data_IF_002097682617
#
_entry.id   IF_002097682617
#
_cell.length_a   1.000
_cell.length_b   1.000
_cell.length_c   1.000
_cell.angle_alpha   90.00
_cell.angle_beta   90.00
_cell.angle_gamma   90.00
#
_symmetry.space_group_name_H-M   'P 1'
#
loop_
_entity.id
_entity.type
_entity.pdbx_description
1 polymer ?
#
# COMPACT_ATOMS: atom_id res chain seq x y z
N UNK A 1 1.87 -9.34 1.88
CA UNK A 1 2.27 -8.67 2.35
C UNK A 1 2.42 -9.40 4.09
N UNK A 2 1.48 -9.22 5.14
CA UNK A 2 1.55 -9.31 6.17
C UNK A 2 1.69 -10.91 6.53
N UNK A 3 1.41 -11.60 5.60
CA UNK A 3 1.82 -13.60 5.68
C UNK A 3 2.97 -13.71 5.49
N UNK A 4 4.40 -12.76 4.56
CA UNK A 4 5.45 -12.40 4.48
C UNK A 4 5.89 -12.35 5.89
N UNK A 5 6.07 -10.64 6.17
CA UNK A 5 6.47 -10.53 7.45
C UNK A 5 6.36 -11.56 8.44
N UNK A 6 5.37 -12.52 8.76
CA UNK A 6 5.11 -13.40 9.61
C UNK A 6 6.12 -14.33 9.35
N UNK A 7 6.24 -14.80 8.13
CA UNK A 7 7.57 -15.86 8.29
C UNK A 7 9.01 -15.33 8.12
N UNK A 8 9.41 -14.32 8.42
CA UNK A 8 10.72 -13.55 9.25
C UNK A 8 10.43 -13.61 10.44
N UNK A 9 9.44 -13.69 10.98
CA UNK A 9 9.84 -14.14 13.05
C UNK A 9 9.56 -13.11 13.80
N UNK A 10 10.59 -12.64 14.50
CA UNK A 10 11.33 -11.87 15.17
C UNK A 10 11.88 -10.19 14.31
N UNK A 11 12.17 -10.68 13.34
CA UNK A 11 13.07 -9.54 12.11
C UNK A 11 11.76 -9.09 11.49
N UNK A 12 10.49 -9.54 11.31
CA UNK A 12 9.58 -8.58 10.89
C UNK A 12 8.67 -8.01 11.64
N UNK A 13 9.15 -7.93 12.84
CA UNK A 13 8.77 -6.29 14.04
C UNK A 13 9.57 -5.49 13.94
N UNK A 14 10.53 -5.50 13.32
CA UNK A 14 11.69 -4.53 12.80
C UNK A 14 11.02 -3.49 11.78
N UNK A 15 9.65 -3.91 11.03
CA UNK A 15 9.65 -3.67 9.63
C UNK A 15 7.74 -2.74 9.83
N UNK A 16 7.38 -1.62 9.61
CA UNK A 16 6.13 -1.38 10.26
C UNK A 16 5.22 -1.85 8.67
N UNK A 17 4.52 -1.91 8.61
CA UNK A 17 4.03 -1.91 7.41
C UNK A 17 2.89 -1.10 7.22
N UNK A 18 3.26 0.05 5.85
CA UNK A 18 2.03 0.98 5.66
C UNK A 18 1.55 0.30 4.81
N UNK A 19 -0.27 0.85 4.87
CA UNK A 19 -1.12 1.04 4.26
C UNK A 19 -1.32 2.20 3.43
N UNK A 20 -1.24 2.69 2.08
CA UNK A 20 -1.53 4.16 1.84
C UNK A 20 -2.77 3.94 1.13
N UNK A 21 -3.82 4.47 1.66
CA UNK A 21 -5.37 4.75 0.20
C UNK A 21 -4.93 5.51 -0.94
N UNK A 22 -5.37 5.40 -1.91
CA UNK A 22 -5.52 6.35 -2.79
C UNK A 22 -6.83 6.86 -3.41
N UNK A 23 -7.71 6.64 -1.97
CA UNK A 23 -9.28 6.96 -2.58
C UNK A 23 -9.56 8.31 -1.68
N UNK A 24 -8.87 9.44 -1.60
CA UNK A 24 -9.01 10.01 -0.40
C UNK A 24 -10.88 10.84 -0.59
N UNK A 25 -11.63 10.66 -1.42
CA UNK A 25 -13.01 11.05 -1.67
C UNK A 25 -14.37 10.28 -0.60
N UNK A 26 -13.49 8.63 -0.72
CA UNK A 26 -14.11 7.92 0.12
C UNK A 26 -13.62 7.14 1.09
N UNK A 27 -12.29 6.98 1.46
CA UNK A 27 -11.36 6.72 2.80
C UNK A 27 -11.37 7.55 3.75
N UNK A 28 -11.55 7.62 5.23
CA UNK A 28 -10.94 8.11 6.07
C UNK A 28 -10.07 7.67 7.39
N UNK A 29 -9.07 8.44 7.89
CA UNK A 29 -8.39 8.00 8.52
C UNK A 29 -9.05 6.76 9.84
N UNK A 30 -10.02 6.93 10.14
CA UNK A 30 -11.00 6.10 11.04
C UNK A 30 -11.12 4.57 10.62
N UNK A 31 -11.82 4.87 9.47
CA UNK A 31 -12.24 3.42 8.46
C UNK A 31 -10.89 3.05 8.22
N UNK A 32 -9.84 3.46 7.87
CA UNK A 32 -8.25 3.15 7.61
C UNK A 32 -7.81 2.59 8.87
N UNK A 33 -7.86 3.45 9.66
CA UNK A 33 -7.52 2.65 10.94
C UNK A 33 -8.28 1.32 11.47
N UNK A 34 -9.74 0.70 11.19
CA UNK A 34 -9.81 -0.18 11.63
C UNK A 34 -9.87 -1.11 10.24
N UNK A 35 -9.80 -0.92 9.21
CA UNK A 35 -9.53 -1.41 8.00
C UNK A 35 -8.14 -2.65 8.40
N UNK A 36 -7.19 -1.23 8.36
CA UNK A 36 -5.48 -2.14 8.50
C UNK A 36 -5.54 -3.14 9.87
N UNK A 37 -6.29 -2.63 10.88
CA UNK A 37 -6.12 -3.62 12.14
C UNK A 37 -6.55 -5.14 11.85
N UNK A 38 -7.90 -5.50 10.60
CA UNK A 38 -8.06 -6.72 10.81
C UNK A 38 -7.29 -7.17 10.55
N UNK A 39 -5.96 -6.95 9.40
CA UNK A 39 -4.83 -7.86 8.12
C UNK A 39 -3.65 -7.77 9.55
N UNK A 40 -3.06 -6.80 10.31
CA UNK A 40 -2.28 -6.50 11.53
C UNK A 40 -2.34 -5.63 12.66
N UNK A 41 -2.50 -5.73 13.96
CA UNK A 41 -2.48 -4.82 15.04
C UNK A 41 -0.73 -3.36 14.84
N UNK A 42 -0.17 -4.13 14.04
CA UNK A 42 1.15 -3.23 13.53
C UNK A 42 1.16 -2.17 11.99
N UNK A 43 -0.44 -2.50 11.24
CA UNK A 43 -0.34 -2.01 10.54
C UNK A 43 -0.54 -0.64 10.47
N UNK A 44 -0.08 0.34 9.66
CA UNK A 44 -0.73 1.66 9.96
C UNK A 44 -1.33 2.17 8.70
N UNK A 45 -2.04 2.61 8.64
CA UNK A 45 -3.57 3.38 7.32
C UNK A 45 -3.03 4.65 7.23
N UNK A 46 -2.94 5.03 6.05
CA UNK A 46 -2.34 6.43 5.44
C UNK A 46 -3.62 6.93 4.87
N UNK A 47 -4.18 8.42 4.78
CA UNK A 47 -5.00 8.56 4.15
C UNK A 47 -4.89 9.91 3.99
N UNK A 48 -4.66 10.57 2.79
CA UNK A 48 -4.55 12.19 2.86
C UNK A 48 -5.41 12.83 1.78
N UNK A 49 -5.09 13.77 1.27
CA UNK A 49 -5.94 14.46 0.13
C UNK A 49 -5.87 14.72 -1.28
N UNK A 50 -6.17 15.18 -2.16
CA UNK A 50 -6.30 14.34 -3.79
C UNK A 50 -4.67 15.26 -3.96
N UNK A 51 -4.29 15.94 -3.79
CA UNK A 51 -2.81 16.94 -3.29
C UNK A 51 -1.87 15.49 -3.04
N UNK A 52 -2.13 15.56 -1.76
CA UNK A 52 -1.33 14.52 -0.97
C UNK A 52 -1.19 12.68 -2.16
N UNK A 53 -2.52 12.24 -2.06
CA UNK A 53 -2.19 11.14 -2.90
C UNK A 53 -1.73 11.40 -4.45
N UNK A 54 -1.96 12.67 -5.13
CA UNK A 54 -0.96 12.39 -6.39
C UNK A 54 0.10 12.16 -6.33
N UNK A 55 1.01 12.75 -5.10
CA UNK A 55 2.06 13.45 -4.45
C UNK A 55 3.34 12.08 -4.35
N UNK A 56 2.47 10.75 -3.26
CA UNK A 56 2.95 10.13 -3.23
C UNK A 56 2.39 8.81 -4.16
N UNK A 57 2.20 8.51 -5.43
CA UNK A 57 1.95 8.04 -6.06
C UNK A 57 3.07 8.12 -7.37
N UNK A 58 2.67 9.41 -7.56
CA UNK A 58 3.82 10.19 -8.10
C UNK A 58 5.24 9.84 -7.89
N UNK A 59 6.10 9.91 -6.85
CA UNK A 59 6.94 9.62 -5.80
C UNK A 59 7.67 8.20 -5.80
N UNK A 60 6.20 7.14 -5.95
CA UNK A 60 6.34 6.14 -6.07
C UNK A 60 6.35 5.31 -7.68
N UNK A 61 6.13 6.29 -8.57
CA UNK A 61 6.40 6.29 -9.95
C UNK A 61 4.75 5.06 -9.85
N UNK A 62 3.46 5.17 -9.61
CA UNK A 62 2.35 4.41 -9.65
C UNK A 62 1.26 5.11 -10.33
N UNK A 63 0.46 4.42 -10.77
CA UNK A 63 -0.75 5.15 -11.42
C UNK A 63 -2.22 4.61 -10.55
N UNK A 64 -2.76 5.44 -10.62
CA UNK A 64 -4.36 5.39 -10.20
C UNK A 64 -4.81 6.08 -10.99
N UNK A 65 -6.89 5.42 -11.03
CA UNK A 65 -7.88 6.57 -10.98
C UNK A 65 -9.20 5.18 -10.77
N UNK A 66 -10.03 6.16 -11.74
CA UNK A 66 -11.56 5.29 -11.34
C UNK A 66 -12.04 5.33 -12.39
N UNK A 67 -12.91 3.86 -12.21
CA UNK A 67 -13.58 3.38 -13.34
C UNK A 67 -15.04 3.00 -13.08
N UNK A 68 -15.86 3.25 -13.77
CA UNK A 68 -17.17 2.67 -13.99
C UNK A 68 -17.93 1.72 -15.09
N UNK A 69 -18.44 1.07 -14.65
CA UNK A 69 -18.76 -0.55 -15.76
C UNK A 69 -17.56 -0.81 -16.67
N UNK A 70 -16.27 -0.70 -16.27
CA UNK A 70 -14.94 -0.93 -16.66
C UNK A 70 -14.54 0.51 -17.52
N UNK A 71 -15.20 1.99 -17.73
CA UNK A 71 -14.67 2.75 -18.26
C UNK A 71 -14.02 3.86 -17.47
N UNK A 72 -12.87 4.19 -17.54
CA UNK A 72 -12.55 5.09 -16.94
C UNK A 72 -13.59 6.31 -16.30
N UNK A 73 -13.59 7.01 -14.96
CA UNK A 73 -14.26 8.34 -14.47
C UNK A 73 -13.40 9.18 -14.25
N UNK A 74 -13.61 10.51 -14.05
CA UNK A 74 -13.05 11.50 -13.97
C UNK A 74 -14.17 12.47 -12.84
N UNK A 75 -13.33 13.15 -12.08
CA UNK A 75 -14.00 14.40 -10.84
C UNK A 75 -15.13 15.37 -11.76
N UNK A 76 -16.36 15.75 -11.55
CA UNK A 76 -16.86 14.84 -10.40
C UNK A 76 -17.48 13.54 -10.56
N UNK A 77 -16.67 12.83 -9.32
CA UNK A 77 -16.80 11.34 -9.33
C UNK A 77 -19.00 11.12 -9.11
N UNK A 78 -18.86 9.91 -10.03
CA UNK A 78 -20.03 9.06 -9.69
C UNK A 78 -20.11 8.87 -7.90
N UNK A 79 -21.32 8.63 -7.51
CA UNK A 79 -21.64 7.65 -6.10
C UNK A 79 -21.19 6.26 -6.36
N UNK A 80 -20.90 5.76 -7.06
CA UNK A 80 -20.26 4.15 -7.33
C UNK A 80 -19.30 4.09 -8.08
N UNK A 81 -18.11 4.11 -7.73
CA UNK A 81 -17.05 3.65 -8.65
C UNK A 81 -16.00 2.30 -8.34
N UNK A 82 -15.21 1.83 -9.07
CA UNK A 82 -13.99 1.37 -8.70
C UNK A 82 -12.81 1.95 -8.86
N UNK A 83 -11.94 1.43 -7.86
CA UNK A 83 -10.35 2.51 -8.19
C UNK A 83 -9.59 1.04 -8.94
N UNK A 84 -9.16 1.50 -9.74
CA UNK A 84 -7.83 0.61 -10.55
C UNK A 84 -6.49 1.43 -9.91
N UNK A 85 -5.35 0.45 -9.78
CA UNK A 85 -4.14 0.98 -9.63
C UNK A 85 -2.64 0.18 -9.54
N UNK A 86 -1.83 0.62 -9.67
CA UNK A 86 -0.58 -0.49 -9.84
C UNK A 86 -0.53 -1.30 -8.88
N UNK A 87 -0.34 -2.17 -8.61
CA UNK A 87 -0.44 -3.20 -7.62
C UNK A 87 1.33 -3.48 -7.10
N UNK A 88 1.92 -2.67 -6.36
CA UNK A 88 3.35 -2.78 -6.19
C UNK A 88 3.20 -2.54 -4.30
N UNK A 89 4.41 -3.49 -3.85
CA UNK A 89 4.78 -2.99 -2.21
C UNK A 89 6.26 -2.71 -2.40
N UNK A 90 6.29 -1.60 -1.74
CA UNK A 90 7.82 -1.09 -1.82
C UNK A 90 8.54 -1.16 -0.27
N UNK A 91 10.17 -1.58 -0.51
CA UNK A 91 10.77 -1.63 0.92
C UNK A 91 11.68 -0.49 1.61
N UNK A 92 11.79 -0.03 2.16
CA UNK A 92 12.28 1.00 2.67
C UNK A 92 12.95 0.74 3.70
N UNK A 93 14.22 1.85 3.69
CA UNK A 93 15.09 1.77 5.17
C UNK A 93 15.12 2.81 5.94
N UNK A 94 15.14 2.36 7.09
CA UNK A 94 15.38 3.34 7.94
C UNK A 94 15.65 4.70 7.57
N UNK A 95 16.45 4.81 6.94
CA UNK A 95 17.07 5.98 6.50
C UNK A 95 16.21 6.73 4.95
N UNK A 96 15.38 6.08 4.95
CA UNK A 96 14.37 6.64 3.56
C UNK A 96 14.95 6.29 1.80
N UNK A 97 15.53 5.15 2.04
CA UNK A 97 16.20 4.56 0.91
C UNK A 97 15.65 3.25 0.40
N UNK A 98 14.60 3.52 -0.88
CA UNK A 98 13.99 2.41 -1.10
C UNK A 98 15.11 1.42 -1.52
N UNK A 99 15.07 0.10 -0.85
CA UNK A 99 15.72 -0.86 -0.52
C UNK A 99 15.19 -2.17 -1.96
N UNK A 100 14.12 -2.19 -1.87
CA UNK A 100 12.98 -3.14 -3.18
C UNK A 100 11.47 -2.69 -3.66
N UNK A 101 11.56 -3.10 -4.61
CA UNK A 101 9.74 -3.34 -4.65
C UNK A 101 9.79 -4.58 -5.45
N UNK A 102 8.13 -5.07 -4.52
CA UNK A 102 7.48 -6.17 -5.04
C UNK A 102 6.80 -6.40 -5.74
N UNK A 103 6.52 -6.91 -6.59
CA UNK A 103 5.09 -6.93 -7.92
C UNK A 103 4.29 -7.74 -7.07
N UNK A 104 2.77 -7.62 -7.64
CA UNK A 104 1.56 -8.01 -7.53
C UNK A 104 1.89 -9.60 -7.58
N UNK A 105 1.10 -10.94 -6.99
CA UNK A 105 1.35 -12.37 -7.67
C UNK A 105 3.15 -13.29 -6.94
N UNK A 106 3.68 -12.04 -6.62
CA UNK A 106 4.95 -12.41 -5.83
C UNK A 106 4.64 -13.66 -4.77
N UNK A 107 3.94 -14.03 -4.06
CA UNK A 107 3.84 -14.81 -2.94
C UNK A 107 4.51 -14.50 -1.68
N UNK A 108 3.78 -14.87 -0.69
CA UNK A 108 4.61 -14.73 0.52
C UNK A 108 5.97 -15.17 1.19
N UNK A 109 6.34 -16.50 0.66
CA UNK A 109 7.25 -17.01 1.06
C UNK A 109 8.31 -16.43 0.31
N UNK A 110 8.34 -16.22 -1.20
CA UNK A 110 9.31 -15.36 -2.18
C UNK A 110 9.69 -14.22 -1.42
N UNK A 111 8.71 -13.48 -1.34
CA UNK A 111 8.75 -11.86 -0.80
C UNK A 111 9.94 -12.18 1.01
N UNK A 112 9.00 -12.82 1.68
CA UNK A 112 9.63 -13.29 2.69
C UNK A 112 11.51 -12.86 2.41
N UNK A 113 12.03 -14.14 2.06
CA UNK A 113 13.56 -14.34 1.85
C UNK A 113 13.77 -13.13 1.07
N UNK A 114 13.52 -12.57 -0.22
CA UNK A 114 13.40 -11.00 -0.13
C UNK A 114 14.19 -9.89 0.37
N UNK A 115 12.77 -9.86 1.46
CA UNK A 115 12.98 -8.78 2.61
C UNK A 115 14.30 -9.44 3.38
N UNK A 116 14.27 -10.46 3.54
CA UNK A 116 15.56 -10.56 4.77
C UNK A 116 16.37 -10.65 4.24
N UNK A 117 17.07 -10.18 2.53
CA UNK A 117 18.11 -10.31 1.95
C UNK A 117 18.62 -9.10 1.90
N UNK A 118 17.60 -8.17 2.25
CA UNK A 118 17.38 -6.76 1.97
C UNK A 118 17.72 -6.08 3.31
N UNK A 119 17.40 -7.01 4.75
CA UNK A 119 17.19 -6.18 5.95
C UNK A 119 18.28 -6.78 7.06
N UNK A 120 19.31 -7.29 6.16
CA UNK A 120 20.54 -7.98 7.05
C UNK A 120 21.31 -7.11 7.52
#
# INVERSE_FOLDING_TARGET
MTAALSKLGDKGNKITPLFISIDPHRDTAEYMDTYVKFFSPNMLGLVGNDQQTQQVVKSLRGTYGYTLDGKPVYPPLPEQYEVFHSAYVYLYSPDRKLLDVYGYGMGSTKMAEEIARNIR
#
